data_IF_952796273771
#
_entry.id   IF_952796273771
#
_cell.length_a   1.000
_cell.length_b   1.000
_cell.length_c   1.000
_cell.angle_alpha   90.00
_cell.angle_beta   90.00
_cell.angle_gamma   90.00
#
_symmetry.space_group_name_H-M   'P 1'
#
loop_
_entity.id
_entity.type
_entity.pdbx_description
1 polymer ?
2 non-polymer ?
3 water ?
#
# COMPACT_ATOMS: atom_id res chain seq x y z
N UNK A 2 -5.68 -3.20 -20.08
CA UNK A 2 -5.97 -3.14 -18.62
C UNK A 2 -7.06 -2.12 -18.33
N UNK A 3 -7.69 -2.23 -17.16
CA UNK A 3 -8.68 -1.25 -16.72
C UNK A 3 -8.32 -0.83 -15.30
N UNK A 4 -7.88 0.43 -15.19
CA UNK A 4 -7.43 1.11 -13.96
C UNK A 4 -5.97 0.79 -13.63
N UNK A 5 -5.19 1.84 -13.39
CA UNK A 5 -3.79 1.71 -13.00
C UNK A 5 -3.68 1.94 -11.49
N UNK A 6 -3.07 0.98 -10.80
CA UNK A 6 -3.05 0.95 -9.34
C UNK A 6 -1.60 0.95 -8.88
N UNK A 7 -1.20 1.98 -8.12
CA UNK A 7 0.15 2.02 -7.56
C UNK A 7 0.14 1.37 -6.20
N UNK A 8 0.93 0.31 -6.06
CA UNK A 8 1.03 -0.45 -4.83
C UNK A 8 2.30 -0.02 -4.09
N UNK A 9 2.13 0.55 -2.89
CA UNK A 9 3.27 1.04 -2.10
C UNK A 9 3.35 0.31 -0.76
N UNK A 10 4.40 -0.51 -0.59
CA UNK A 10 4.60 -1.25 0.65
C UNK A 10 6.09 -1.59 0.72
N UNK A 11 6.66 -1.58 1.92
CA UNK A 11 8.08 -1.84 2.01
C UNK A 11 8.40 -3.33 1.97
N UNK A 12 7.38 -4.18 2.13
CA UNK A 12 7.58 -5.64 2.00
C UNK A 12 7.40 -6.07 0.55
N UNK A 13 8.47 -6.59 -0.08
CA UNK A 13 8.35 -7.03 -1.46
C UNK A 13 7.43 -8.25 -1.59
N UNK A 14 7.24 -9.00 -0.50
CA UNK A 14 6.24 -10.09 -0.45
C UNK A 14 4.82 -9.53 -0.58
N UNK A 15 4.49 -8.55 0.25
CA UNK A 15 3.19 -7.88 0.18
C UNK A 15 2.96 -7.28 -1.20
N UNK A 16 3.96 -6.58 -1.74
CA UNK A 16 3.83 -5.95 -3.05
C UNK A 16 3.54 -7.01 -4.12
N UNK A 17 4.30 -8.10 -4.08
CA UNK A 17 4.15 -9.15 -5.13
C UNK A 17 2.77 -9.83 -5.04
N UNK A 18 2.27 -10.00 -3.82
CA UNK A 18 0.97 -10.64 -3.61
C UNK A 18 -0.14 -9.73 -4.17
N UNK A 19 -0.08 -8.44 -3.86
CA UNK A 19 -1.02 -7.49 -4.46
C UNK A 19 -0.91 -7.41 -5.99
N UNK A 20 0.31 -7.45 -6.52
CA UNK A 20 0.50 -7.47 -7.97
C UNK A 20 -0.23 -8.67 -8.61
N UNK A 21 -0.04 -9.86 -8.05
CA UNK A 21 -0.76 -11.04 -8.54
C UNK A 21 -2.28 -10.85 -8.50
N UNK A 22 -2.80 -10.38 -7.37
CA UNK A 22 -4.25 -10.17 -7.22
C UNK A 22 -4.79 -9.20 -8.25
N UNK A 23 -4.08 -8.08 -8.44
CA UNK A 23 -4.51 -7.02 -9.38
C UNK A 23 -4.44 -7.50 -10.82
N UNK A 24 -3.34 -8.17 -11.17
CA UNK A 24 -3.16 -8.64 -12.55
C UNK A 24 -4.25 -9.60 -13.00
N UNK A 25 -4.67 -10.51 -12.11
CA UNK A 25 -5.72 -11.48 -12.50
C UNK A 25 -7.02 -10.77 -12.92
N UNK A 26 -7.24 -9.59 -12.35
CA UNK A 26 -8.45 -8.81 -12.59
C UNK A 26 -8.27 -7.78 -13.69
N UNK A 27 -7.12 -7.80 -14.36
CA UNK A 27 -6.85 -6.81 -15.41
C UNK A 27 -6.65 -5.37 -14.96
N UNK A 28 -6.37 -5.17 -13.67
CA UNK A 28 -5.88 -3.87 -13.20
C UNK A 28 -4.41 -3.80 -13.61
N UNK A 29 -3.89 -2.60 -13.85
CA UNK A 29 -2.47 -2.47 -14.17
C UNK A 29 -1.70 -2.03 -12.92
N UNK A 30 -0.92 -2.95 -12.34
CA UNK A 30 -0.19 -2.53 -11.14
C UNK A 30 1.16 -1.90 -11.43
N UNK A 31 1.47 -0.84 -10.68
CA UNK A 31 2.83 -0.35 -10.63
C UNK A 31 3.25 -0.36 -9.17
N UNK A 32 4.56 -0.46 -8.93
CA UNK A 32 5.06 -0.72 -7.57
C UNK A 32 6.00 0.36 -7.02
N UNK A 33 6.01 0.48 -5.70
CA UNK A 33 6.99 1.31 -4.97
C UNK A 33 7.23 0.72 -3.60
N UNK A 34 8.45 0.88 -3.09
CA UNK A 34 8.85 0.26 -1.83
C UNK A 34 9.16 1.24 -0.68
N UNK A 35 8.87 2.52 -0.91
CA UNK A 35 9.09 3.56 0.09
C UNK A 35 8.19 4.74 -0.27
N UNK A 36 7.99 5.66 0.67
CA UNK A 36 7.22 6.84 0.36
C UNK A 36 7.95 7.72 -0.63
N UNK A 37 9.27 7.81 -0.50
CA UNK A 37 10.08 8.57 -1.46
C UNK A 37 9.87 8.04 -2.88
N UNK A 38 9.90 6.72 -3.04
CA UNK A 38 9.68 6.14 -4.37
C UNK A 38 8.24 6.34 -4.87
N UNK A 39 7.28 6.25 -3.94
CA UNK A 39 5.87 6.52 -4.25
C UNK A 39 5.71 7.89 -4.92
N UNK A 40 6.30 8.92 -4.31
CA UNK A 40 6.18 10.27 -4.87
C UNK A 40 6.80 10.38 -6.27
N UNK A 41 7.94 9.73 -6.47
CA UNK A 41 8.58 9.69 -7.80
C UNK A 41 7.63 9.07 -8.84
N UNK A 42 7.03 7.93 -8.46
CA UNK A 42 6.06 7.23 -9.32
C UNK A 42 4.82 8.05 -9.66
N UNK A 43 4.29 8.80 -8.70
CA UNK A 43 3.11 9.63 -8.94
C UNK A 43 3.38 10.71 -9.98
N UNK A 44 4.59 11.26 -9.92
CA UNK A 44 5.06 12.29 -10.84
C UNK A 44 5.32 11.70 -12.27
N UNK A 45 5.94 10.53 -12.38
CA UNK A 45 6.32 9.90 -13.64
C UNK A 45 5.18 9.16 -14.33
N UNK A 46 4.46 8.35 -13.56
CA UNK A 46 3.39 7.50 -14.09
C UNK A 46 2.14 7.62 -13.22
N UNK A 47 1.41 8.76 -13.33
CA UNK A 47 0.26 8.95 -12.45
C UNK A 47 -0.78 7.83 -12.54
N UNK A 48 -1.09 7.17 -11.41
CA UNK A 48 -2.07 6.11 -11.41
C UNK A 48 -3.49 6.63 -11.17
N UNK A 49 -4.47 5.75 -11.28
CA UNK A 49 -5.84 6.08 -10.97
C UNK A 49 -6.12 5.96 -9.49
N UNK A 50 -5.28 5.21 -8.78
CA UNK A 50 -5.49 4.96 -7.36
C UNK A 50 -4.19 4.48 -6.72
N UNK A 51 -4.00 4.82 -5.44
CA UNK A 51 -2.81 4.38 -4.70
C UNK A 51 -3.20 3.48 -3.52
N UNK A 52 -2.47 2.37 -3.34
CA UNK A 52 -2.56 1.57 -2.14
C UNK A 52 -1.28 1.86 -1.33
N UNK A 53 -1.46 2.40 -0.13
CA UNK A 53 -0.34 3.00 0.60
C UNK A 53 -0.15 2.40 2.00
N UNK A 54 0.96 1.70 2.21
CA UNK A 54 1.33 1.10 3.49
C UNK A 54 1.45 2.18 4.58
N UNK A 55 0.83 1.95 5.72
CA UNK A 55 0.96 2.88 6.83
C UNK A 55 2.30 2.95 7.47
N UNK A 56 2.94 1.83 7.67
CA UNK A 56 4.23 1.89 8.34
C UNK A 56 5.32 2.35 7.37
N UNK A 57 6.47 1.69 7.44
CA UNK A 57 7.57 2.04 6.58
C UNK A 57 8.45 3.08 7.26
N UNK A 58 9.68 3.15 6.76
CA UNK A 58 10.70 4.08 7.25
C UNK A 58 11.65 4.42 6.09
N UNK A 59 12.23 5.64 6.09
CA UNK A 59 12.22 6.71 7.09
C UNK A 59 11.03 7.66 7.02
N UNK A 60 10.20 7.51 5.99
CA UNK A 60 8.95 8.24 5.91
C UNK A 60 7.80 7.24 5.95
N UNK A 61 6.85 7.42 6.87
CA UNK A 61 5.74 6.47 6.99
C UNK A 61 4.59 6.78 6.01
N UNK A 62 3.54 5.96 6.04
CA UNK A 62 2.43 6.15 5.10
C UNK A 62 1.63 7.42 5.33
N UNK A 63 1.51 7.81 6.60
CA UNK A 63 0.76 9.03 6.94
C UNK A 63 1.49 10.28 6.43
N UNK A 64 2.80 10.27 6.58
CA UNK A 64 3.63 11.38 6.16
C UNK A 64 3.65 11.44 4.63
N UNK A 65 3.77 10.27 3.98
CA UNK A 65 3.69 10.20 2.51
C UNK A 65 2.35 10.75 2.01
N UNK A 66 1.27 10.32 2.68
CA UNK A 66 -0.09 10.77 2.34
C UNK A 66 -0.21 12.29 2.41
N UNK A 67 0.38 12.89 3.46
CA UNK A 67 0.37 14.33 3.61
C UNK A 67 1.04 14.98 2.40
N UNK A 68 2.19 14.46 1.99
CA UNK A 68 2.86 14.99 0.79
C UNK A 68 2.02 14.80 -0.48
N UNK A 69 1.39 13.64 -0.65
CA UNK A 69 0.49 13.40 -1.78
C UNK A 69 -0.64 14.44 -1.84
N UNK A 70 -1.23 14.69 -0.67
CA UNK A 70 -2.46 15.44 -0.62
C UNK A 70 -2.19 16.95 -0.53
N UNK A 71 -0.95 17.31 -0.24
CA UNK A 71 -0.53 18.74 -0.16
C UNK A 71 0.04 19.24 -1.48
N UNK A 72 0.80 18.39 -2.18
CA UNK A 72 1.31 18.72 -3.51
C UNK A 72 0.13 18.82 -4.47
N UNK A 73 -0.10 20.02 -5.06
CA UNK A 73 -1.30 20.17 -5.91
C UNK A 73 -1.37 19.29 -7.18
N UNK A 74 -0.22 18.80 -7.66
CA UNK A 74 -0.20 17.89 -8.82
C UNK A 74 -0.79 16.49 -8.53
N UNK A 75 -0.80 16.08 -7.26
CA UNK A 75 -1.20 14.71 -6.89
C UNK A 75 -2.41 14.55 -5.97
N UNK A 76 -2.88 15.65 -5.41
CA UNK A 76 -3.95 15.62 -4.39
C UNK A 76 -5.26 14.97 -4.79
N UNK A 77 -5.62 14.94 -6.05
CA UNK A 77 -6.89 14.36 -6.48
C UNK A 77 -6.88 12.84 -6.72
N UNK A 78 -5.71 12.22 -6.56
CA UNK A 78 -5.57 10.76 -6.71
C UNK A 78 -6.11 10.08 -5.44
N UNK A 79 -7.12 9.19 -5.58
CA UNK A 79 -7.66 8.47 -4.43
C UNK A 79 -6.63 7.52 -3.80
N UNK A 80 -6.70 7.40 -2.48
CA UNK A 80 -5.75 6.58 -1.74
C UNK A 80 -6.51 5.62 -0.82
N UNK A 81 -6.12 4.35 -0.84
CA UNK A 81 -6.57 3.37 0.14
C UNK A 81 -5.35 3.05 1.01
N UNK A 82 -5.48 3.12 2.33
CA UNK A 82 -4.37 2.76 3.22
C UNK A 82 -4.28 1.24 3.34
N UNK A 83 -3.06 0.73 3.38
CA UNK A 83 -2.79 -0.69 3.66
C UNK A 83 -2.33 -0.78 5.10
N UNK A 84 -3.03 -1.58 5.90
CA UNK A 84 -2.86 -1.60 7.35
C UNK A 84 -2.69 -3.02 7.90
N UNK A 85 -2.10 -3.14 9.09
CA UNK A 85 -2.00 -4.41 9.78
C UNK A 85 -3.11 -4.58 10.81
N UNK A 86 -3.85 -3.51 11.09
CA UNK A 86 -4.97 -3.54 12.03
C UNK A 86 -5.99 -2.48 11.57
N UNK A 87 -7.27 -2.58 11.98
CA UNK A 87 -8.20 -1.53 11.54
C UNK A 87 -7.75 -0.13 11.95
N UNK A 88 -8.14 0.88 11.17
CA UNK A 88 -7.89 2.27 11.55
C UNK A 88 -8.69 2.56 12.80
N UNK A 89 -8.10 3.32 13.72
CA UNK A 89 -8.84 3.79 14.90
C UNK A 89 -9.90 4.79 14.46
N UNK A 90 -10.96 4.99 15.28
CA UNK A 90 -11.94 6.03 14.95
C UNK A 90 -11.28 7.39 14.74
N UNK A 91 -10.29 7.71 15.57
CA UNK A 91 -9.54 8.96 15.46
C UNK A 91 -8.82 9.09 14.10
N UNK A 92 -8.18 8.02 13.64
CA UNK A 92 -7.51 8.04 12.34
C UNK A 92 -8.49 8.17 11.17
N UNK A 93 -9.57 7.39 11.19
CA UNK A 93 -10.57 7.44 10.12
C UNK A 93 -11.18 8.84 10.01
N UNK A 94 -11.38 9.46 11.17
CA UNK A 94 -11.90 10.81 11.34
C UNK A 94 -10.95 11.86 10.75
N UNK A 95 -9.76 11.91 11.33
CA UNK A 95 -8.78 12.91 10.97
C UNK A 95 -8.43 12.86 9.49
N UNK A 96 -8.21 11.63 8.97
CA UNK A 96 -7.78 11.47 7.57
C UNK A 96 -8.90 11.21 6.56
N UNK A 97 -10.15 11.33 7.01
CA UNK A 97 -11.33 11.11 6.15
C UNK A 97 -11.30 11.75 4.79
N UNK A 98 -10.88 13.02 4.71
CA UNK A 98 -10.83 13.70 3.42
C UNK A 98 -9.65 13.27 2.56
N UNK A 99 -8.64 12.63 3.17
CA UNK A 99 -7.44 12.26 2.41
C UNK A 99 -7.53 10.86 1.81
N UNK A 100 -8.31 9.98 2.43
CA UNK A 100 -8.36 8.56 2.07
C UNK A 100 -9.78 8.10 1.77
N UNK A 101 -9.89 7.04 0.96
CA UNK A 101 -11.18 6.47 0.62
C UNK A 101 -11.60 5.36 1.57
N UNK A 102 -10.63 4.56 2.03
CA UNK A 102 -10.88 3.46 2.96
C UNK A 102 -9.52 2.85 3.30
N UNK A 103 -9.54 1.74 4.03
CA UNK A 103 -8.32 0.97 4.26
C UNK A 103 -8.55 -0.50 3.87
N UNK A 104 -7.44 -1.20 3.60
CA UNK A 104 -7.46 -2.65 3.36
C UNK A 104 -6.48 -3.29 4.34
N UNK A 105 -6.95 -4.30 5.06
CA UNK A 105 -6.08 -5.08 5.94
C UNK A 105 -5.13 -5.93 5.11
N UNK A 106 -3.85 -5.91 5.45
CA UNK A 106 -2.84 -6.67 4.71
C UNK A 106 -2.98 -8.16 5.03
N UNK A 107 -2.66 -9.03 4.05
CA UNK A 107 -2.73 -10.45 4.35
C UNK A 107 -1.54 -10.85 5.24
N UNK A 108 -1.74 -11.86 6.08
CA UNK A 108 -0.67 -12.38 6.94
C UNK A 108 -0.28 -13.80 6.58
N UNK A 109 -0.96 -14.36 5.57
CA UNK A 109 -0.91 -15.79 5.22
C UNK A 109 0.50 -16.34 5.04
N UNK A 110 1.36 -15.57 4.40
CA UNK A 110 2.74 -16.01 4.14
C UNK A 110 3.49 -16.39 5.41
N UNK A 111 3.25 -15.67 6.50
CA UNK A 111 3.94 -15.99 7.76
C UNK A 111 3.52 -17.38 8.23
N UNK A 112 2.21 -17.65 8.24
CA UNK A 112 1.68 -18.93 8.69
C UNK A 112 2.06 -20.05 7.72
N UNK A 113 2.04 -19.73 6.43
CA UNK A 113 2.39 -20.69 5.38
C UNK A 113 3.85 -21.17 5.52
N UNK A 114 4.79 -20.23 5.61
CA UNK A 114 6.21 -20.62 5.66
C UNK A 114 6.50 -21.38 6.95
N UNK A 115 5.95 -20.89 8.06
CA UNK A 115 6.15 -21.51 9.38
C UNK A 115 5.67 -22.96 9.37
N UNK A 116 4.47 -23.18 8.85
CA UNK A 116 3.90 -24.54 8.78
C UNK A 116 4.70 -25.48 7.87
N UNK A 117 5.14 -24.98 6.71
CA UNK A 117 5.92 -25.81 5.78
C UNK A 117 7.29 -26.11 6.37
N UNK A 118 7.95 -25.09 6.91
CA UNK A 118 9.27 -25.28 7.52
C UNK A 118 9.20 -26.27 8.69
N UNK A 119 8.17 -26.14 9.53
CA UNK A 119 8.00 -27.04 10.68
C UNK A 119 7.91 -28.50 10.24
N UNK A 120 7.28 -28.74 9.09
CA UNK A 120 7.13 -30.10 8.56
C UNK A 120 8.42 -30.59 7.90
N UNK A 121 9.03 -29.75 7.07
CA UNK A 121 10.04 -30.23 6.14
C UNK A 121 11.49 -29.95 6.51
N UNK A 122 11.72 -28.91 7.32
CA UNK A 122 13.12 -28.57 7.71
C UNK A 122 13.64 -29.60 8.72
N UNK A 123 14.95 -29.82 8.72
CA UNK A 123 15.60 -30.70 9.70
C UNK A 123 15.59 -30.04 11.07
N UNK A 124 14.88 -30.67 12.00
CA UNK A 124 14.73 -30.19 13.38
C UNK A 124 15.93 -30.58 14.25
X LIG B 1 4.37 -6.95 6.00
X LIG B 1 3.00 -6.86 6.20
X LIG B 1 4.65 -8.29 6.50
X LIG B 1 4.88 -7.93 7.80
X LIG B 1 5.93 -8.72 5.91
X LIG B 1 5.79 -9.28 4.66
X LIG C 1 2.31 4.30 -18.69
X LIG C 1 2.52 4.03 -20.07
X LIG C 1 1.51 5.59 -18.55
X LIG C 1 2.33 6.61 -18.01
X LIG C 1 0.28 5.35 -17.67
X LIG C 1 0.20 6.29 -16.62
#
# INVERSE_FOLDING_TARGET
>A
XSLYTILVVDDSPMIVDVFVTMLERGGYRPITAFSGEECLEALNATPPDLVLLDIMMEPMDGWETLERIKTDPATRDIPVLMLTAKPLTPEEANEYGSYIEDYILKPTTHHQLYEAIEHVLARRHSIAADEGHHHHHH
>B hetero
1 GOL C1 O1 C2 O2 C3 O3
>C hetero
1 GOL C1 O1 C2 O2 C3 O3
#
